data_IF_290729609190
#
_entry.id   IF_290729609190
#
_cell.length_a   1.000
_cell.length_b   1.000
_cell.length_c   1.000
_cell.angle_alpha   90.00
_cell.angle_beta   90.00
_cell.angle_gamma   90.00
#
_symmetry.space_group_name_H-M   'P 1'
#
loop_
_entity.id
_entity.type
_entity.pdbx_description
1 polymer ?
#
# COMPACT_ATOMS: atom_id res chain seq x y z
N UNK A 1 4.29 10.27 -35.19
CA UNK A 1 3.26 9.74 -34.21
C UNK A 1 2.96 9.15 -33.89
N UNK A 2 2.69 9.53 -32.46
CA UNK A 2 2.32 8.16 -31.39
C UNK A 2 1.38 8.14 -31.19
N UNK A 3 0.83 6.93 -31.12
CA UNK A 3 -0.74 6.32 -31.09
C UNK A 3 -0.49 6.15 -29.03
N UNK A 4 -1.10 6.84 -28.33
CA UNK A 4 -1.61 6.93 -27.43
C UNK A 4 -2.51 5.83 -26.88
N UNK A 5 -2.57 4.25 -26.96
CA UNK A 5 -3.68 3.91 -26.59
C UNK A 5 -4.61 4.11 -25.53
N UNK A 6 -5.76 4.28 -25.69
CA UNK A 6 -6.26 4.71 -24.72
C UNK A 6 -6.70 3.14 -23.75
N UNK A 7 -6.87 3.49 -22.23
CA UNK A 7 -6.82 2.28 -21.52
C UNK A 7 -8.07 1.98 -21.88
N UNK A 8 -8.16 0.60 -22.38
CA UNK A 8 -9.06 -0.10 -22.09
C UNK A 8 -10.29 -0.02 -21.28
N UNK A 9 -11.38 0.11 -21.27
CA UNK A 9 -12.49 0.05 -19.99
C UNK A 9 -12.50 -1.45 -19.59
N UNK A 10 -12.58 -1.47 -18.15
CA UNK A 10 -12.64 -2.49 -17.70
C UNK A 10 -14.21 -3.36 -17.94
N UNK A 11 -14.16 -4.56 -18.37
CA UNK A 11 -15.41 -5.20 -19.13
C UNK A 11 -15.75 -5.95 -17.28
N UNK A 12 -16.91 -5.25 -17.14
CA UNK A 12 -17.73 -5.87 -15.86
C UNK A 12 -18.20 -7.32 -15.88
N UNK A 13 -17.84 -8.18 -15.21
CA UNK A 13 -18.84 -9.77 -15.45
C UNK A 13 -19.55 -9.66 -14.11
N UNK A 14 -20.27 -10.44 -14.92
CA UNK A 14 -22.38 -10.90 -13.93
C UNK A 14 -21.55 -10.85 -12.31
N UNK A 15 -20.63 -11.37 -12.14
CA UNK A 15 -20.35 -11.83 -10.69
C UNK A 15 -19.75 -10.59 -9.59
N UNK A 16 -19.52 -9.46 -9.85
CA UNK A 16 -18.79 -8.44 -9.89
C UNK A 16 -17.27 -8.48 -9.73
N UNK A 17 -16.67 -9.57 -10.62
CA UNK A 17 -15.20 -9.67 -11.21
C UNK A 17 -14.86 -8.58 -12.47
N UNK A 18 -13.86 -8.16 -12.20
CA UNK A 18 -13.67 -6.92 -13.24
C UNK A 18 -12.16 -7.50 -14.28
N UNK A 19 -12.18 -7.71 -15.49
CA UNK A 19 -10.88 -7.81 -16.04
C UNK A 19 -10.03 -6.31 -16.47
N UNK A 20 -8.93 -6.52 -15.98
CA UNK A 20 -7.96 -5.39 -15.86
C UNK A 20 -6.59 -5.76 -16.48
N UNK A 21 -5.71 -5.02 -16.87
CA UNK A 21 -4.22 -5.37 -17.08
C UNK A 21 -3.78 -4.60 -15.88
N UNK A 22 -2.66 -5.50 -15.35
CA UNK A 22 -1.87 -4.96 -14.50
C UNK A 22 -0.60 -5.12 -15.05
N UNK A 23 0.49 -4.29 -14.34
CA UNK A 23 1.88 -4.29 -14.89
C UNK A 23 2.86 -4.47 -13.34
N UNK A 24 2.97 -5.70 -14.19
CA UNK A 24 3.68 -6.77 -13.52
C UNK A 24 5.37 -6.24 -13.85
N UNK A 25 6.66 -6.59 -12.97
CA UNK A 25 7.87 -6.68 -13.76
C UNK A 25 8.09 -7.83 -14.38
N UNK A 26 8.89 -7.26 -15.65
CA UNK A 26 10.01 -7.81 -16.65
C UNK A 26 10.67 -8.31 -16.01
N UNK A 27 10.75 -10.17 -15.23
CA UNK A 27 12.40 -10.31 -15.67
C UNK A 27 13.50 -10.28 -16.40
N UNK A 28 14.19 -9.55 -16.21
CA UNK A 28 15.58 -9.13 -16.85
C UNK A 28 16.58 -9.08 -16.94
N UNK A 29 16.65 -10.31 -15.30
CA UNK A 29 17.73 -10.10 -14.79
C UNK A 29 18.51 -9.33 -13.87
N UNK A 30 18.03 -7.85 -14.33
CA UNK A 30 18.47 -6.50 -13.83
C UNK A 30 17.35 -6.22 -12.74
N UNK A 31 18.29 -6.08 -11.75
CA UNK A 31 17.49 -5.21 -10.36
C UNK A 31 16.44 -4.30 -10.55
N UNK A 32 15.45 -4.36 -10.51
CA UNK A 32 14.13 -3.03 -10.61
C UNK A 32 14.65 -1.69 -9.52
N UNK A 33 14.67 -0.67 -9.84
CA UNK A 33 14.60 0.34 -9.11
C UNK A 33 13.66 1.61 -9.28
N UNK A 34 13.32 1.95 -8.14
CA UNK A 34 12.82 3.67 -8.22
C UNK A 34 13.34 4.84 -7.49
N UNK A 35 13.80 5.33 -8.40
CA UNK A 35 14.64 6.99 -7.77
C UNK A 35 13.78 7.67 -7.51
N UNK A 36 13.40 8.50 -6.43
CA UNK A 36 12.63 9.51 -5.88
C UNK A 36 14.08 10.80 -5.35
N UNK A 37 13.46 11.99 -6.00
CA UNK A 37 13.97 13.22 -5.79
C UNK A 37 14.08 13.89 -4.39
N UNK A 38 13.31 13.17 -3.64
CA UNK A 38 13.87 13.58 -2.28
C UNK A 38 11.93 14.26 -1.38
N UNK A 39 12.37 14.48 -0.35
CA UNK A 39 11.22 15.06 0.33
C UNK A 39 10.39 16.20 -0.64
N UNK A 40 9.36 16.35 -1.13
CA UNK A 40 8.91 17.62 -1.64
C UNK A 40 8.57 17.69 -2.99
N UNK A 41 9.52 16.50 -3.71
CA UNK A 41 10.09 16.24 -5.27
C UNK A 41 8.90 15.13 -5.76
N UNK A 42 8.23 15.55 -6.98
CA UNK A 42 7.46 14.73 -7.66
C UNK A 42 8.32 13.95 -9.24
N UNK A 43 9.76 14.18 -8.70
CA UNK A 43 10.47 13.27 -9.65
C UNK A 43 10.87 11.83 -8.90
N UNK A 44 10.35 10.77 -9.49
CA UNK A 44 10.02 9.46 -9.74
C UNK A 44 10.42 8.94 -10.80
N UNK A 45 11.66 8.03 -10.93
CA UNK A 45 11.81 7.41 -12.18
C UNK A 45 12.50 5.90 -11.77
N UNK A 46 11.44 5.09 -12.37
CA UNK A 46 11.23 3.58 -12.17
C UNK A 46 12.05 3.04 -13.29
N UNK A 47 13.00 1.91 -12.92
CA UNK A 47 14.06 1.10 -13.68
C UNK A 47 12.85 -0.33 -13.85
N UNK A 48 13.40 -0.95 -15.26
CA UNK A 48 12.70 -2.31 -15.05
C UNK A 48 11.80 -2.13 -16.24
N UNK A 49 11.49 -3.52 -17.31
CA UNK A 49 10.73 -3.43 -17.89
C UNK A 49 9.14 -3.63 -17.23
N UNK A 50 8.44 -3.76 -18.13
CA UNK A 50 6.54 -3.83 -17.62
C UNK A 50 6.38 -5.13 -18.29
N UNK A 51 5.61 -6.02 -17.35
CA UNK A 51 5.20 -6.89 -18.23
C UNK A 51 3.37 -6.99 -18.09
N UNK A 52 2.48 -6.10 -18.91
CA UNK A 52 1.30 -6.10 -18.61
C UNK A 52 0.13 -7.59 -18.86
N UNK A 53 -0.67 -8.15 -17.85
CA UNK A 53 -0.81 -8.90 -18.02
C UNK A 53 -2.18 -8.88 -17.27
N UNK A 54 -2.97 -9.67 -18.65
CA UNK A 54 -4.55 -9.51 -18.06
C UNK A 54 -5.00 -10.33 -17.12
N UNK A 55 -5.86 -9.67 -15.90
CA UNK A 55 -6.23 -10.92 -15.07
C UNK A 55 -7.27 -10.33 -14.38
N UNK A 56 -8.03 -11.56 -13.96
CA UNK A 56 -9.52 -11.01 -13.37
C UNK A 56 -9.65 -10.95 -12.01
N UNK A 57 -10.01 -9.93 -11.45
CA UNK A 57 -9.87 -9.17 -10.82
C UNK A 57 -11.64 -9.22 -9.59
N UNK A 58 -11.41 -10.22 -8.64
CA UNK A 58 -12.82 -10.78 -8.25
C UNK A 58 -12.99 -9.93 -7.10
N UNK A 59 -14.31 -9.48 -6.68
CA UNK A 59 -15.14 -8.78 -5.75
C UNK A 59 -14.72 -9.49 -4.33
N UNK A 60 -14.08 -9.50 -3.79
CA UNK A 60 -13.43 -9.79 -2.10
C UNK A 60 -14.97 -8.82 -1.33
N UNK A 61 -15.66 -7.71 -1.44
CA UNK A 61 -16.09 -7.28 -0.86
C UNK A 61 -17.49 -7.81 -0.54
N UNK A 62 -18.05 -8.67 -1.46
CA UNK A 62 -19.16 -9.96 -1.19
C UNK A 62 -18.97 -11.15 -1.07
N UNK A 63 -17.66 -11.49 -0.18
CA UNK A 63 -17.15 -12.49 0.54
C UNK A 63 -16.47 -11.37 1.90
N UNK A 64 -16.84 -10.39 1.98
CA UNK A 64 -15.66 -9.87 3.04
C UNK A 64 -15.61 -10.89 4.80
N UNK A 65 -16.76 -11.26 4.86
CA UNK A 65 -16.40 -12.12 6.06
C UNK A 65 -15.90 -13.22 6.01
N UNK A 66 -15.59 -14.14 5.24
CA UNK A 66 -14.21 -15.08 4.98
C UNK A 66 -12.97 -15.09 4.73
N UNK A 67 -12.30 -13.41 4.86
CA UNK A 67 -10.92 -12.94 5.16
C UNK A 67 -10.86 -13.31 6.42
N UNK A 68 -9.31 -13.64 6.42
CA UNK A 68 -9.14 -13.52 7.91
C UNK A 68 -7.53 -13.29 7.90
N UNK A 69 -6.76 -12.23 8.53
CA UNK A 69 -5.28 -12.25 8.46
C UNK A 69 -4.95 -13.51 8.17
N UNK A 70 -4.82 -14.58 9.33
CA UNK A 70 -4.04 -15.69 9.74
C UNK A 70 -4.35 -16.79 8.47
N UNK A 71 -5.40 -16.55 7.49
CA UNK A 71 -5.79 -17.30 6.19
C UNK A 71 -5.31 -16.65 4.73
N UNK A 72 -5.45 -15.24 4.59
CA UNK A 72 -5.71 -14.87 3.71
C UNK A 72 -3.86 -13.64 3.60
N UNK A 73 -4.16 -13.17 4.47
CA UNK A 73 -2.58 -12.18 4.88
C UNK A 73 -3.40 -10.80 4.63
N UNK A 74 -5.08 -11.17 4.63
CA UNK A 74 -5.80 -9.35 4.61
C UNK A 74 -7.13 -9.53 5.16
N UNK A 75 -7.44 -8.87 5.53
CA UNK A 75 -9.45 -9.06 5.98
C UNK A 75 -9.72 -7.22 5.60
N UNK A 76 -11.37 -7.51 5.51
CA UNK A 76 -12.05 -6.15 5.19
C UNK A 76 -12.96 -5.51 7.04
N UNK A 77 -12.50 -4.70 7.11
CA UNK A 77 -13.13 -4.12 8.19
C UNK A 77 -13.70 -2.05 8.17
N UNK A 78 -14.85 -2.26 9.03
CA UNK A 78 -15.79 -1.00 8.49
C UNK A 78 -15.05 -0.45 10.16
N UNK A 79 -14.40 0.80 9.47
CA UNK A 79 -14.04 1.81 10.12
C UNK A 79 -14.06 3.48 10.55
N UNK A 80 -14.77 3.91 11.25
CA UNK A 80 -15.51 5.26 10.85
C UNK A 80 -14.64 6.11 11.79
N UNK A 81 -13.59 6.60 11.02
CA UNK A 81 -12.37 7.86 11.16
C UNK A 81 -13.01 8.86 11.97
N UNK A 82 -12.26 9.34 12.99
CA UNK A 82 -12.67 11.04 13.45
C UNK A 82 -11.83 12.00 12.43
N UNK A 83 -10.79 11.31 11.26
CA UNK A 83 -10.66 12.76 10.98
C UNK A 83 -10.99 13.19 9.96
N UNK A 84 -11.26 14.81 9.88
CA UNK A 84 -12.12 15.56 8.88
C UNK A 84 -11.50 15.87 7.78
N UNK A 85 -10.14 15.88 7.66
CA UNK A 85 -8.90 16.44 6.57
C UNK A 85 -7.94 15.67 6.62
N UNK A 86 -7.98 14.63 5.54
CA UNK A 86 -6.14 13.69 5.51
C UNK A 86 -5.14 14.52 5.18
N UNK A 87 -5.54 15.98 4.66
CA UNK A 87 -4.30 16.77 4.51
C UNK A 87 -3.71 17.11 5.36
N UNK A 88 -4.38 17.49 6.46
CA UNK A 88 -3.98 18.33 7.93
C UNK A 88 -3.05 16.96 8.93
N UNK A 89 -1.54 17.03 8.94
CA UNK A 89 -0.96 16.29 9.49
C UNK A 89 -0.98 16.11 11.11
N UNK A 90 -1.54 17.05 11.33
CA UNK A 90 -1.96 17.29 13.29
C UNK A 90 -2.99 16.30 12.91
N UNK A 91 -4.19 16.32 12.35
CA UNK A 91 -5.36 15.23 12.52
C UNK A 91 -4.84 13.95 12.03
N UNK A 92 -3.82 13.54 11.38
CA UNK A 92 -3.01 12.38 10.74
C UNK A 92 -2.51 11.59 12.09
N UNK A 93 -1.77 12.82 13.15
CA UNK A 93 -0.71 11.87 14.04
C UNK A 93 -1.63 12.21 15.33
N UNK A 94 -2.43 12.98 15.75
CA UNK A 94 -3.24 13.18 16.62
C UNK A 94 -4.56 12.22 16.97
N UNK A 95 -5.23 11.76 15.65
CA UNK A 95 -6.56 11.15 15.70
C UNK A 95 -6.19 10.02 15.22
N UNK A 96 -5.73 9.63 13.47
CA UNK A 96 -5.94 8.67 12.95
C UNK A 96 -4.72 7.30 13.15
N UNK A 97 -3.05 8.13 13.71
CA UNK A 97 -2.48 7.23 14.28
C UNK A 97 -3.21 6.23 15.09
N UNK A 98 -3.55 6.91 16.43
CA UNK A 98 -3.99 6.13 17.51
C UNK A 98 -5.27 5.41 16.79
N UNK A 99 -6.39 5.77 16.10
CA UNK A 99 -7.50 5.19 15.76
C UNK A 99 -6.59 3.66 15.03
N UNK A 100 -5.51 4.00 14.26
CA UNK A 100 -5.22 2.70 13.43
C UNK A 100 -4.53 1.57 14.17
N UNK A 101 -3.73 2.39 15.51
CA UNK A 101 -3.26 1.27 16.56
C UNK A 101 -4.01 0.64 17.15
N UNK A 102 -5.41 1.02 17.42
CA UNK A 102 -6.05 0.60 17.78
C UNK A 102 -6.76 -0.52 17.39
N UNK A 103 -6.82 -0.50 16.02
CA UNK A 103 -8.08 -1.02 14.98
C UNK A 103 -6.68 -2.36 14.60
N UNK A 104 -5.49 -2.29 14.59
CA UNK A 104 -4.48 -3.01 14.35
C UNK A 104 -4.66 -4.08 15.48
N UNK A 105 -4.52 -3.63 16.92
CA UNK A 105 -4.91 -4.22 17.87
C UNK A 105 -5.64 -5.17 17.71
N UNK A 106 -6.75 -4.66 18.12
CA UNK A 106 -8.35 -5.38 17.45
C UNK A 106 -8.10 -6.79 16.69
N UNK A 107 -7.20 -6.64 15.37
CA UNK A 107 -7.93 -7.31 14.04
C UNK A 107 -6.59 -8.17 14.52
N UNK A 108 -5.69 -8.53 15.15
CA UNK A 108 -4.82 -9.15 15.21
C UNK A 108 -3.90 -9.88 15.82
N UNK A 109 -4.68 -9.17 17.07
CA UNK A 109 -3.86 -9.55 19.00
C UNK A 109 -2.94 -9.19 19.02
N UNK A 110 -2.30 -8.45 18.40
CA UNK A 110 -0.72 -8.05 18.31
C UNK A 110 -1.02 -6.92 19.93
N UNK A 111 -0.08 -7.21 20.72
CA UNK A 111 0.27 -6.69 22.02
C UNK A 111 0.73 -4.96 22.03
N UNK A 112 1.69 -4.89 20.66
CA UNK A 112 2.12 -3.80 20.50
C UNK A 112 1.68 -3.47 19.06
N UNK A 113 1.41 -2.03 18.49
CA UNK A 113 1.19 -1.62 17.31
C UNK A 113 2.07 0.04 16.94
N UNK A 114 3.28 0.15 16.31
CA UNK A 114 3.56 1.54 16.26
C UNK A 114 3.25 1.90 14.50
N UNK A 115 2.50 2.86 14.68
CA UNK A 115 2.55 3.72 13.23
C UNK A 115 3.59 4.35 12.69
N UNK A 116 4.37 3.85 11.87
CA UNK A 116 5.66 4.58 11.15
C UNK A 116 5.97 5.79 9.78
N UNK A 117 5.05 5.15 9.05
CA UNK A 117 4.79 5.86 8.24
C UNK A 117 3.34 5.66 7.69
N UNK A 118 2.92 6.91 6.79
CA UNK A 118 1.44 7.33 6.51
C UNK A 118 1.87 7.73 4.80
N UNK A 119 1.11 7.54 4.02
CA UNK A 119 1.32 7.87 2.55
C UNK A 119 0.12 8.66 1.89
N UNK A 120 0.05 9.98 1.72
CA UNK A 120 -1.26 10.60 0.73
C UNK A 120 -0.93 10.16 -0.94
N UNK A 121 -1.80 9.49 -1.71
CA UNK A 121 -2.03 9.40 -2.71
C UNK A 121 -3.61 10.07 -3.45
N UNK A 122 -3.41 10.33 -4.45
CA UNK A 122 -4.31 10.99 -5.34
C UNK A 122 -4.53 10.33 -6.74
N UNK A 123 -5.33 10.34 -8.04
CA UNK A 123 -5.82 9.87 -8.79
C UNK A 123 -6.06 11.78 -9.69
N UNK A 124 -6.30 12.71 -8.76
CA UNK A 124 -6.69 14.06 -9.47
C UNK A 124 -5.25 14.64 -9.53
N UNK A 125 -4.93 14.99 -10.32
CA UNK A 125 -3.81 15.41 -11.17
C UNK A 125 -3.99 17.29 -10.64
N UNK A 126 -4.87 17.66 -10.72
CA UNK A 126 -4.92 19.27 -10.12
C UNK A 126 -4.46 18.95 -8.50
N UNK A 127 -5.05 18.37 -7.85
CA UNK A 127 -4.89 18.38 -6.28
C UNK A 127 -3.24 17.88 -6.18
N UNK A 128 -2.88 16.34 -7.04
CA UNK A 128 -1.29 15.91 -6.97
C UNK A 128 -0.43 17.46 -7.51
N UNK A 129 -0.35 18.06 -8.31
CA UNK A 129 0.64 19.41 -8.17
C UNK A 129 0.84 20.30 -7.36
N UNK A 130 -0.95 20.51 -7.01
CA UNK A 130 -0.74 21.90 -6.23
C UNK A 130 -0.34 21.36 -4.46
N UNK A 131 -0.01 20.53 -3.98
CA UNK A 131 0.02 19.59 -2.84
C UNK A 131 0.82 19.12 -2.35
N UNK A 132 1.92 18.22 -4.07
CA UNK A 132 2.96 17.40 -4.03
C UNK A 132 2.81 16.58 -3.68
N UNK A 133 1.42 15.48 -3.74
CA UNK A 133 1.24 14.59 -3.40
C UNK A 133 1.47 13.61 -4.21
N UNK A 134 2.10 11.99 -3.87
CA UNK A 134 2.50 11.02 -5.23
C UNK A 134 1.08 10.51 -5.53
N UNK A 135 1.43 10.54 -6.89
CA UNK A 135 0.69 10.02 -7.46
C UNK A 135 0.72 7.92 -6.87
N UNK A 136 -0.92 7.52 -7.28
CA UNK A 136 -1.08 5.97 -7.64
C UNK A 136 -0.12 5.31 -7.86
N UNK A 137 0.21 3.94 -7.29
CA UNK A 137 1.06 3.08 -7.59
C UNK A 137 0.36 2.12 -8.56
N UNK A 138 0.82 2.13 -10.00
CA UNK A 138 0.62 1.25 -11.03
C UNK A 138 1.00 0.02 -11.19
N UNK A 139 2.22 -0.56 -10.93
CA UNK A 139 2.94 -1.70 -10.58
C UNK A 139 2.22 -2.40 -9.61
N UNK A 140 1.97 -3.64 -9.73
CA UNK A 140 2.27 -4.96 -8.65
C UNK A 140 3.27 -4.82 -8.20
N UNK A 141 3.84 -4.75 -6.80
CA UNK A 141 4.79 -4.93 -5.62
C UNK A 141 4.28 -5.35 -4.68
N UNK A 142 5.05 -5.85 -3.47
CA UNK A 142 5.33 -6.01 -2.50
C UNK A 142 6.04 -4.93 -1.50
N UNK A 143 5.97 -4.19 -0.73
CA UNK A 143 6.81 -2.93 -0.21
C UNK A 143 7.82 -4.10 0.82
N UNK A 144 7.58 -4.87 1.35
CA UNK A 144 8.48 -5.44 2.36
C UNK A 144 8.74 -7.20 1.74
N UNK A 145 9.84 -7.49 2.28
CA UNK A 145 10.26 -8.58 2.15
C UNK A 145 11.00 -9.60 3.51
N UNK A 146 11.32 -11.12 3.24
CA UNK A 146 11.30 -10.81 4.20
C UNK A 146 12.78 -10.83 4.97
N UNK A 147 13.56 -10.21 4.26
CA UNK A 147 14.86 -9.16 4.39
C UNK A 147 14.48 -7.89 5.11
N UNK A 148 14.02 -7.41 4.25
CA UNK A 148 13.92 -5.70 4.65
C UNK A 148 12.72 -5.59 5.58
N UNK A 149 11.90 -6.34 5.96
CA UNK A 149 10.89 -6.16 7.12
C UNK A 149 11.55 -6.08 8.61
N UNK A 150 12.51 -7.46 8.61
CA UNK A 150 13.08 -7.34 9.75
C UNK A 150 14.59 -5.87 10.03
N UNK A 151 15.19 -5.03 8.63
CA UNK A 151 15.40 -4.36 8.82
C UNK A 151 14.71 -3.13 8.82
N UNK A 152 13.83 -2.80 8.77
CA UNK A 152 12.54 -1.94 8.94
C UNK A 152 12.46 -1.86 10.07
N UNK A 153 12.20 -2.70 11.02
CA UNK A 153 12.25 -2.92 12.50
C UNK A 153 13.16 -2.00 12.89
N UNK A 154 14.45 -2.81 12.83
CA UNK A 154 15.76 -2.64 13.16
C UNK A 154 15.87 -0.90 13.21
N UNK A 155 15.51 -0.38 12.47
CA UNK A 155 15.82 1.35 11.67
C UNK A 155 14.78 2.30 12.48
N UNK A 156 13.48 1.37 12.86
CA UNK A 156 12.24 2.29 13.56
C UNK A 156 12.35 1.95 15.35
N UNK A 157 12.83 0.95 15.80
CA UNK A 157 12.89 -0.01 16.93
C UNK A 157 14.45 -0.24 17.52
N UNK A 158 15.57 0.97 17.20
CA UNK A 158 16.75 0.35 17.11
C UNK A 158 17.16 -0.12 18.14
N UNK A 159 16.63 0.14 19.60
CA UNK A 159 17.34 -0.17 21.04
C UNK A 159 16.36 -1.59 21.12
N UNK A 160 15.03 -1.82 20.55
CA UNK A 160 14.12 -2.99 20.95
C UNK A 160 13.93 -4.01 20.09
N UNK A 161 14.91 -3.68 18.85
CA UNK A 161 14.69 -4.40 17.77
C UNK A 161 15.18 -6.22 17.57
N UNK A 162 16.17 -6.51 18.06
CA UNK A 162 16.94 -7.93 18.16
C UNK A 162 15.80 -8.79 19.09
N UNK A 163 15.30 -8.01 20.22
CA UNK A 163 14.22 -8.59 21.15
C UNK A 163 13.35 -8.92 20.41
N UNK A 164 12.59 -7.97 20.00
CA UNK A 164 11.43 -8.12 18.93
C UNK A 164 11.44 -9.01 17.76
N UNK A 165 12.58 -9.22 16.94
CA UNK A 165 12.75 -10.41 15.85
C UNK A 165 12.54 -12.00 16.70
N UNK A 166 12.77 -12.12 17.84
CA UNK A 166 12.75 -13.52 18.30
C UNK A 166 10.88 -13.48 19.06
N UNK A 167 10.79 -12.56 18.71
CA UNK A 167 9.13 -12.99 18.48
C UNK A 167 8.36 -12.68 17.11
N UNK A 168 6.99 -13.13 17.14
CA UNK A 168 6.11 -12.83 15.82
C UNK A 168 6.04 -11.59 15.57
N UNK A 169 6.36 -10.55 14.48
CA UNK A 169 6.40 -8.88 14.29
C UNK A 169 5.68 -9.08 12.47
N UNK A 170 4.97 -8.64 12.43
CA UNK A 170 4.03 -8.34 10.95
C UNK A 170 4.45 -6.56 10.43
N UNK A 171 4.16 -6.26 9.75
CA UNK A 171 4.09 -5.24 9.01
C UNK A 171 2.49 -5.15 8.28
N UNK A 172 1.88 -4.23 8.47
CA UNK A 172 0.38 -4.07 8.34
C UNK A 172 0.28 -2.87 7.68
N UNK A 173 -0.19 -2.75 6.41
CA UNK A 173 -1.09 -1.51 5.60
C UNK A 173 -2.14 -1.80 6.27
N UNK A 174 -2.99 -0.21 6.11
CA UNK A 174 -4.46 0.01 6.55
C UNK A 174 -4.99 1.07 5.43
#
# INVERSE_FOLDING_TARGET
MVAIAEPQAAVAVTDGSVEATLDYYLETGEKPYTYTGGPGSLDVRTGGGKDPRQVLLHSGRQEAGDFTLDRNGFRFVRHDTKVGDFFDEAQIRSVYYPEMEALVKAQSGASRVVVFDHTLRTADDAAREARKIREVVRRVHNDYTEWSGPQRLRDILPGEAEALLQRRFAIVQV
#
